data_IF_083129845741
#
_entry.id   IF_083129845741
#
_cell.length_a   1.000
_cell.length_b   1.000
_cell.length_c   1.000
_cell.angle_alpha   90.00
_cell.angle_beta   90.00
_cell.angle_gamma   90.00
#
_symmetry.space_group_name_H-M   'P 1'
#
loop_
_entity.id
_entity.type
_entity.pdbx_description
1 polymer ?
#
# COMPACT_ATOMS: atom_id res chain seq x y z
N UNK A 1 47.06 8.29 -15.88
CA UNK A 1 46.15 9.48 -15.73
C UNK A 1 44.59 8.95 -16.26
N UNK A 2 44.16 8.76 -17.55
CA UNK A 2 43.35 7.97 -18.13
C UNK A 2 42.29 7.32 -17.38
N UNK A 3 43.19 5.58 -16.49
CA UNK A 3 42.43 4.75 -16.18
C UNK A 3 41.69 5.28 -15.27
N UNK A 4 42.14 5.43 -14.08
CA UNK A 4 41.60 6.30 -12.19
C UNK A 4 40.75 6.75 -12.90
N UNK A 5 40.22 7.69 -13.35
CA UNK A 5 39.15 8.32 -14.23
C UNK A 5 38.33 7.46 -14.51
N UNK A 6 38.83 6.54 -15.30
CA UNK A 6 37.32 5.40 -15.58
C UNK A 6 36.91 4.58 -14.66
N UNK A 7 38.05 4.35 -13.76
CA UNK A 7 37.22 3.23 -12.66
C UNK A 7 36.42 3.96 -12.15
N UNK A 8 36.95 5.58 -11.46
CA UNK A 8 35.94 6.11 -10.86
C UNK A 8 34.51 6.32 -11.38
N UNK A 9 34.53 6.64 -12.67
CA UNK A 9 32.95 6.50 -13.43
C UNK A 9 32.15 5.01 -13.57
N UNK A 10 33.16 4.32 -13.93
CA UNK A 10 32.09 2.53 -13.43
C UNK A 10 31.83 2.35 -12.05
N UNK A 11 32.66 2.76 -11.47
CA UNK A 11 32.41 2.04 -9.83
C UNK A 11 30.93 3.53 -9.01
N UNK A 12 30.76 4.55 -9.79
CA UNK A 12 29.42 5.56 -9.59
C UNK A 12 28.09 5.01 -10.24
N UNK A 13 28.67 4.34 -11.20
CA UNK A 13 27.82 3.74 -12.02
C UNK A 13 27.22 2.42 -11.65
N UNK A 14 28.19 1.29 -10.82
CA UNK A 14 27.55 -0.01 -10.17
C UNK A 14 26.67 0.54 -8.82
N UNK A 15 27.36 1.41 -8.10
CA UNK A 15 27.05 2.47 -7.17
C UNK A 15 25.26 2.98 -7.58
N UNK A 16 25.32 3.50 -7.98
CA UNK A 16 23.54 4.46 -8.11
C UNK A 16 22.92 3.42 -9.03
N UNK A 17 23.22 2.01 -9.58
CA UNK A 17 22.56 1.13 -9.71
C UNK A 17 22.35 -0.04 -8.26
N UNK A 18 22.95 -0.24 -7.81
CA UNK A 18 22.86 -0.83 -6.21
C UNK A 18 21.97 0.04 -5.51
N UNK A 19 22.06 1.47 -5.30
CA UNK A 19 21.41 2.24 -5.21
C UNK A 19 20.11 2.05 -5.50
N UNK A 20 19.56 1.91 -6.53
CA UNK A 20 18.41 2.20 -7.39
C UNK A 20 17.56 0.88 -7.05
N UNK A 21 18.27 -0.25 -7.07
CA UNK A 21 17.95 -1.72 -6.91
C UNK A 21 17.77 -1.39 -4.80
N UNK A 22 18.26 -1.22 -4.00
CA UNK A 22 17.53 -1.18 -2.60
C UNK A 22 16.31 -0.07 -2.49
N UNK A 23 16.74 0.97 -3.21
CA UNK A 23 15.49 1.60 -3.33
C UNK A 23 13.94 0.94 -3.78
N UNK A 24 14.03 0.64 -4.71
CA UNK A 24 13.11 0.00 -5.11
C UNK A 24 12.62 -1.37 -4.98
N UNK A 25 13.65 -2.29 -3.90
CA UNK A 25 12.80 -3.20 -2.89
C UNK A 25 12.50 -2.72 -1.65
N UNK A 26 12.66 -1.51 -1.08
CA UNK A 26 12.38 -0.78 0.31
C UNK A 26 10.87 -0.31 -0.60
N UNK A 27 10.52 0.48 -1.64
CA UNK A 27 9.33 0.94 -2.22
C UNK A 27 8.34 -0.41 -2.12
N UNK A 28 8.82 -1.25 -2.92
CA UNK A 28 7.89 -2.69 -3.04
C UNK A 28 7.34 -3.36 -1.73
N UNK A 29 8.12 -3.03 -0.59
CA UNK A 29 8.45 -3.60 0.61
C UNK A 29 6.92 -2.54 1.17
N UNK A 30 7.11 -1.55 0.86
CA UNK A 30 6.34 -0.49 1.67
C UNK A 30 5.24 -0.43 1.01
N UNK A 31 4.98 -0.67 -0.37
CA UNK A 31 3.49 -0.65 -1.19
C UNK A 31 3.13 -1.96 -0.57
N UNK A 32 3.45 -2.84 -0.88
CA UNK A 32 3.10 -4.18 -0.20
C UNK A 32 2.33 -5.08 1.49
N UNK A 33 3.14 -3.94 2.16
CA UNK A 33 2.18 -3.74 2.94
C UNK A 33 1.70 -2.78 3.43
N UNK A 34 1.63 -1.57 2.75
CA UNK A 34 0.28 -0.77 2.48
C UNK A 34 -0.95 -1.33 2.20
N UNK A 35 -0.56 -2.02 1.00
CA UNK A 35 -2.06 -2.37 0.07
C UNK A 35 -2.33 -3.82 1.11
N UNK A 36 -1.60 -4.63 1.77
CA UNK A 36 -2.27 -5.50 2.63
C UNK A 36 -2.95 -4.42 3.52
N UNK A 37 -2.24 -3.09 4.51
CA UNK A 37 -3.14 -3.03 5.38
C UNK A 37 -4.24 -2.61 4.97
N UNK A 38 -4.53 -2.01 3.96
CA UNK A 38 -5.74 -1.17 3.19
C UNK A 38 -6.69 -2.45 2.66
N UNK A 39 -6.26 -3.50 2.59
CA UNK A 39 -7.02 -4.76 2.40
C UNK A 39 -7.72 -5.56 3.41
N UNK A 40 -6.44 -5.44 4.80
CA UNK A 40 -7.34 -5.80 6.42
C UNK A 40 -8.04 -4.97 6.66
N UNK A 41 -8.30 -3.45 6.51
CA UNK A 41 -8.92 -2.44 7.00
C UNK A 41 -10.83 -2.90 6.16
N UNK A 42 -10.64 -3.57 4.86
CA UNK A 42 -11.79 -3.63 3.89
C UNK A 42 -12.18 -4.95 4.52
N UNK A 43 -11.36 -6.15 4.67
CA UNK A 43 -11.83 -7.20 5.27
C UNK A 43 -12.39 -6.88 7.00
N UNK A 44 -12.33 -6.09 7.34
CA UNK A 44 -12.24 -5.78 8.82
C UNK A 44 -13.95 -5.35 8.75
N UNK A 45 -14.31 -4.07 7.49
CA UNK A 45 -15.12 -4.02 7.79
C UNK A 45 -16.59 -5.05 7.49
N UNK A 46 -16.06 -6.31 6.32
CA UNK A 46 -17.10 -7.13 6.17
C UNK A 46 -16.99 -8.16 7.93
N UNK A 47 -15.81 -8.03 8.28
CA UNK A 47 -16.29 -8.52 9.37
C UNK A 47 -16.80 -8.23 10.51
N UNK A 48 -16.88 -6.51 11.12
CA UNK A 48 -17.61 -5.66 11.70
C UNK A 48 -19.16 -5.68 10.84
N UNK A 49 -19.75 -5.82 10.05
CA UNK A 49 -20.98 -6.01 9.03
C UNK A 49 -21.18 -7.46 9.61
N UNK A 50 -20.45 -8.33 9.49
CA UNK A 50 -20.65 -9.97 10.10
C UNK A 50 -21.20 -10.06 11.16
N UNK A 51 -21.01 -8.89 12.17
CA UNK A 51 -21.48 -9.40 13.71
C UNK A 51 -20.26 -10.08 14.28
N UNK A 52 -18.62 -9.94 13.68
CA UNK A 52 -17.42 -10.49 13.98
C UNK A 52 -17.75 -11.60 14.19
N UNK A 53 -18.54 -12.73 13.15
CA UNK A 53 -18.62 -13.85 12.81
C UNK A 53 -18.47 -14.12 11.19
N UNK A 54 -17.83 -15.42 11.08
CA UNK A 54 -17.78 -16.06 9.73
C UNK A 54 -18.93 -16.06 8.62
N UNK A 55 -19.75 -16.84 9.44
CA UNK A 55 -21.27 -17.26 8.64
C UNK A 55 -21.81 -15.72 8.54
N UNK A 56 -21.47 -14.44 9.28
CA UNK A 56 -22.28 -13.32 9.10
C UNK A 56 -21.64 -12.60 8.06
N UNK A 57 -20.18 -12.71 7.93
CA UNK A 57 -18.98 -12.16 7.44
C UNK A 57 -19.66 -12.45 5.51
N UNK A 58 -19.56 -14.18 5.35
CA UNK A 58 -19.63 -14.65 4.68
C UNK A 58 -21.16 -14.57 4.01
N UNK A 59 -22.36 -14.25 4.85
CA UNK A 59 -23.27 -13.74 4.23
C UNK A 59 -23.40 -12.37 3.77
N UNK A 60 -22.76 -11.48 3.73
CA UNK A 60 -22.79 -10.20 3.24
C UNK A 60 -22.24 -10.40 1.93
N UNK A 61 -20.89 -10.96 1.87
CA UNK A 61 -20.19 -11.13 0.71
C UNK A 61 -21.10 -11.73 -0.23
N UNK A 62 -22.11 -12.34 0.01
CA UNK A 62 -22.70 -13.41 -0.79
C UNK A 62 -24.34 -12.17 -1.01
N UNK A 63 -24.63 -11.42 -0.20
CA UNK A 63 -25.51 -10.94 -0.96
C UNK A 63 -25.11 -9.11 -1.28
N UNK A 64 -23.93 -9.09 -1.35
CA UNK A 64 -23.13 -7.83 -2.26
C UNK A 64 -22.95 -8.50 -3.63
N UNK A 65 -22.28 -10.16 -3.99
CA UNK A 65 -21.91 -10.74 -4.72
C UNK A 65 -23.37 -10.71 -5.86
N UNK A 66 -24.74 -11.51 -4.97
CA UNK A 66 -25.33 -11.24 -5.59
C UNK A 66 -26.42 -10.16 -6.12
N UNK A 67 -26.14 -9.09 -5.97
CA UNK A 67 -26.69 -7.91 -6.06
C UNK A 67 -25.89 -7.24 -7.05
N UNK A 68 -24.59 -7.39 -7.28
CA UNK A 68 -23.44 -7.13 -8.36
C UNK A 68 -23.58 -7.69 -9.80
N UNK A 69 -23.83 -8.68 -9.32
CA UNK A 69 -24.67 -9.87 -10.74
C UNK A 69 -25.88 -9.50 -11.20
N UNK A 70 -26.87 -8.92 -10.24
CA UNK A 70 -28.57 -8.77 -10.82
C UNK A 70 -27.97 -7.82 -11.93
N UNK A 71 -27.33 -6.48 -11.00
CA UNK A 71 -27.87 -5.07 -11.44
C UNK A 71 -26.83 -4.75 -13.13
N UNK A 72 -27.45 -3.92 -14.35
CA UNK A 72 -26.76 -3.39 -15.15
C UNK A 72 -25.63 -3.29 -15.12
N UNK A 73 -25.04 -3.33 -16.74
CA UNK A 73 -23.68 -2.91 -16.73
C UNK A 73 -23.34 -1.15 -16.47
N UNK A 74 -24.46 -0.06 -16.28
CA UNK A 74 -24.12 0.89 -15.97
C UNK A 74 -23.94 1.17 -14.33
N UNK A 75 -24.89 -0.04 -13.81
CA UNK A 75 -24.61 0.27 -12.17
C UNK A 75 -22.80 -0.54 -11.59
N UNK A 76 -23.35 -1.30 -12.48
CA UNK A 76 -21.57 -2.57 -12.18
C UNK A 76 -20.35 -1.38 -12.49
N UNK A 77 -20.15 -0.77 -13.64
CA UNK A 77 -19.41 0.36 -13.61
C UNK A 77 -18.95 1.72 -12.27
N UNK A 78 -20.92 1.69 -11.87
CA UNK A 78 -20.37 2.85 -11.19
C UNK A 78 -19.69 2.28 -9.42
N UNK A 79 -20.54 1.37 -9.25
CA UNK A 79 -19.73 0.45 -8.53
C UNK A 79 -18.24 -0.08 -8.28
N UNK A 80 -17.84 -0.39 -9.40
CA UNK A 80 -16.07 -0.56 -9.67
C UNK A 80 -15.18 0.86 -9.10
N UNK A 81 -16.41 2.64 -9.56
CA UNK A 81 -15.69 3.57 -9.42
C UNK A 81 -15.45 4.22 -7.79
N UNK A 82 -16.62 3.49 -7.28
CA UNK A 82 -16.89 3.27 -5.58
C UNK A 82 -16.15 2.58 -4.75
N UNK A 83 -16.04 1.38 -5.72
CA UNK A 83 -14.62 0.50 -4.81
C UNK A 83 -13.23 1.15 -4.76
N UNK A 84 -12.72 1.20 -6.33
CA UNK A 84 -11.73 1.58 -6.33
C UNK A 84 -11.45 2.86 -5.76
N UNK A 85 -12.46 3.89 -5.48
CA UNK A 85 -12.06 5.14 -4.73
C UNK A 85 -11.87 5.41 -3.19
N UNK A 86 -12.88 4.28 -2.54
CA UNK A 86 -12.40 3.81 -1.22
C UNK A 86 -11.65 3.24 -1.06
N UNK A 87 -11.04 2.38 -1.62
CA UNK A 87 -9.77 1.78 -1.65
C UNK A 87 -8.73 2.71 -1.61
N UNK A 88 -8.36 3.76 -2.63
CA UNK A 88 -8.12 4.37 -3.14
C UNK A 88 -7.75 5.13 -1.99
N UNK A 89 -8.68 6.07 -1.48
CA UNK A 89 -8.80 6.47 -0.73
C UNK A 89 -8.15 5.99 1.28
N UNK A 90 -8.53 4.54 1.39
CA UNK A 90 -8.09 3.87 2.36
C UNK A 90 -6.68 3.66 2.15
N UNK A 91 -6.43 3.64 1.21
CA UNK A 91 -4.75 3.16 1.03
C UNK A 91 -3.68 4.85 1.27
N UNK A 92 -4.33 5.76 0.74
CA UNK A 92 -3.52 7.36 0.79
C UNK A 92 -3.67 7.80 2.07
N UNK A 93 -4.62 7.02 2.92
CA UNK A 93 -4.73 7.67 4.15
C UNK A 93 -3.88 6.66 5.03
N UNK A 94 -3.83 5.44 4.75
CA UNK A 94 -2.78 4.41 5.58
C UNK A 94 -1.83 4.81 5.17
N UNK A 95 -0.88 5.17 3.79
CA UNK A 95 0.40 6.04 3.14
C UNK A 95 0.24 6.55 4.00
N UNK A 96 -0.54 8.20 4.02
CA UNK A 96 -0.47 8.95 4.83
C UNK A 96 0.31 8.90 6.77
N UNK A 97 -0.61 8.45 7.25
CA UNK A 97 -0.12 8.03 8.67
C UNK A 97 1.31 7.15 8.67
N UNK A 98 1.30 6.61 7.37
CA UNK A 98 2.58 5.23 7.87
C UNK A 98 4.08 6.45 7.39
N UNK A 99 3.98 7.16 6.42
CA UNK A 99 4.97 8.71 6.30
C UNK A 99 5.16 9.42 7.43
N UNK A 100 4.24 9.33 8.21
CA UNK A 100 4.23 10.58 9.24
C UNK A 100 4.68 9.71 10.34
N UNK A 101 4.51 8.43 10.54
CA UNK A 101 5.68 7.38 11.50
C UNK A 101 6.87 7.53 11.02
N UNK A 102 7.04 7.14 9.79
CA UNK A 102 8.37 7.20 9.84
C UNK A 102 9.18 8.46 9.42
N UNK A 103 8.83 9.77 9.75
CA UNK A 103 9.17 11.08 9.76
C UNK A 103 9.60 10.97 11.53
N UNK A 104 8.40 10.94 12.30
CA UNK A 104 8.64 10.76 13.37
C UNK A 104 9.77 9.94 14.12
N UNK A 105 9.86 8.81 13.71
CA UNK A 105 11.11 8.22 13.99
C UNK A 105 12.58 8.46 13.33
N UNK A 106 13.12 9.48 12.27
CA UNK A 106 13.60 9.59 11.84
C UNK A 106 13.96 11.24 12.81
N UNK A 107 13.15 11.79 13.32
CA UNK A 107 13.55 13.30 13.98
C UNK A 107 13.79 12.71 15.74
N UNK A 108 12.84 11.15 15.96
CA UNK A 108 13.42 10.91 17.45
C UNK A 108 15.09 10.68 17.33
N UNK A 109 15.55 9.84 16.30
CA UNK A 109 16.83 9.86 16.21
C UNK A 109 17.88 11.12 15.90
N UNK A 110 17.40 11.90 15.84
CA UNK A 110 18.36 13.20 15.92
C UNK A 110 18.67 14.10 17.20
N UNK A 111 17.55 13.62 18.42
CA UNK A 111 17.33 14.06 19.54
C UNK A 111 18.50 13.75 20.74
N UNK A 112 18.60 12.46 20.13
CA UNK A 112 20.00 11.59 21.22
C UNK A 112 21.31 11.63 21.08
N UNK A 113 21.54 12.75 20.33
CA UNK A 113 22.61 13.22 20.06
C UNK A 113 23.43 14.96 20.46
N UNK A 114 22.30 15.63 21.29
CA UNK A 114 22.49 16.57 22.15
C UNK A 114 22.58 16.41 23.40
#
# INVERSE_FOLDING_TARGET
MNTLFNQSIDERHQQRRQDALLVSLRLAGWIATTVMATLGVATLFFWLLGSFTLSGTMLQVDNLASRYLEADAARQAQFHMIVCSVLGIAFALISFFRRASLRAAFDAKGADHE
#
